data_IF_275155760625
#
_entry.id   IF_275155760625
#
_cell.length_a   1.000
_cell.length_b   1.000
_cell.length_c   1.000
_cell.angle_alpha   90.00
_cell.angle_beta   90.00
_cell.angle_gamma   90.00
#
_symmetry.space_group_name_H-M   'P 1'
#
loop_
_entity.id
_entity.type
_entity.pdbx_description
1 polymer ?
#
# COMPACT_ATOMS: atom_id res chain seq x y z
N UNK A 1 9.36 -33.89 11.44
CA UNK A 1 10.00 -32.83 9.96
C UNK A 1 8.68 -32.07 10.36
N UNK A 2 8.24 -30.75 10.31
CA UNK A 2 7.28 -29.71 9.55
C UNK A 2 7.70 -28.97 8.57
N UNK A 3 6.52 -29.11 7.81
CA UNK A 3 6.49 -27.50 6.90
C UNK A 3 6.21 -26.49 7.50
N UNK A 4 7.00 -25.08 7.04
CA UNK A 4 6.62 -24.15 7.89
C UNK A 4 6.81 -22.93 6.61
N UNK A 5 5.72 -22.37 6.54
CA UNK A 5 6.34 -20.75 5.97
C UNK A 5 5.33 -19.78 6.51
N UNK A 6 6.86 -18.64 6.93
CA UNK A 6 6.57 -17.98 7.63
C UNK A 6 6.37 -16.75 6.33
N UNK A 7 5.59 -15.73 6.52
CA UNK A 7 5.39 -14.69 5.62
C UNK A 7 5.75 -13.65 6.18
N UNK A 8 6.44 -12.60 6.18
CA UNK A 8 6.52 -11.65 6.10
C UNK A 8 6.37 -10.21 5.86
N UNK A 9 5.25 -9.25 6.46
CA UNK A 9 5.63 -8.10 5.66
C UNK A 9 6.18 -7.47 4.97
N UNK A 10 5.71 -6.76 3.38
CA UNK A 10 6.38 -6.44 2.60
C UNK A 10 6.46 -5.08 2.44
N UNK A 11 8.02 -4.42 2.72
CA UNK A 11 8.31 -3.14 3.13
C UNK A 11 8.13 -1.91 1.82
N UNK A 12 7.39 -1.06 2.11
CA UNK A 12 6.92 -0.05 0.90
C UNK A 12 8.25 0.64 0.10
N UNK A 13 8.60 0.11 -1.34
CA UNK A 13 9.51 0.66 -1.72
C UNK A 13 9.64 2.25 -2.33
N UNK A 14 9.27 2.95 -1.05
CA UNK A 14 9.37 4.46 -1.49
C UNK A 14 10.59 4.90 -0.45
N UNK A 15 11.32 4.22 0.19
CA UNK A 15 12.34 5.07 1.32
C UNK A 15 13.21 4.18 2.06
N UNK A 16 14.46 4.33 2.16
CA UNK A 16 15.16 3.65 2.94
C UNK A 16 14.19 2.89 4.13
N UNK A 17 14.65 1.57 5.03
CA UNK A 17 14.25 1.03 6.18
C UNK A 17 15.00 1.74 7.14
N UNK A 18 14.30 2.06 8.08
CA UNK A 18 14.67 2.28 9.59
C UNK A 18 14.95 1.32 10.38
N UNK A 19 15.49 1.11 12.21
CA UNK A 19 15.42 0.39 12.77
C UNK A 19 13.47 -0.29 13.40
N UNK A 20 12.77 0.76 13.17
CA UNK A 20 11.35 -0.01 13.77
C UNK A 20 11.14 -0.72 12.55
N UNK A 21 11.68 -1.63 11.43
CA UNK A 21 10.90 -2.09 10.66
C UNK A 21 11.92 -3.11 10.52
N UNK A 22 13.42 -2.86 11.50
CA UNK A 22 14.37 -4.52 11.90
C UNK A 22 13.56 -4.79 13.10
N UNK A 23 13.29 -4.33 14.11
CA UNK A 23 12.48 -4.54 15.59
C UNK A 23 11.54 -4.96 15.21
N UNK A 24 10.72 -4.74 14.25
CA UNK A 24 9.08 -5.00 14.45
C UNK A 24 9.02 -6.24 13.40
N UNK A 25 9.81 -6.19 11.92
CA UNK A 25 9.13 -6.50 11.18
C UNK A 25 10.02 -8.33 10.78
N UNK A 26 11.65 -7.59 10.96
CA UNK A 26 12.43 -8.73 10.36
C UNK A 26 13.09 -9.65 11.42
N UNK A 27 13.51 -9.13 12.36
CA UNK A 27 14.44 -9.54 13.37
C UNK A 27 13.45 -10.89 14.14
N UNK A 28 12.29 -11.02 14.51
CA UNK A 28 11.31 -11.90 15.18
C UNK A 28 11.22 -13.10 13.89
N UNK A 29 10.86 -12.76 13.09
CA UNK A 29 10.27 -14.26 11.92
C UNK A 29 11.61 -14.64 11.41
N UNK A 30 13.07 -14.01 11.28
CA UNK A 30 14.42 -14.30 11.22
C UNK A 30 14.80 -15.60 12.39
N UNK A 31 14.97 -14.80 13.69
CA UNK A 31 14.64 -15.94 14.93
C UNK A 31 14.22 -17.18 14.61
N UNK A 32 12.59 -17.29 14.82
CA UNK A 32 11.74 -18.18 14.36
C UNK A 32 12.30 -19.04 13.53
N UNK A 33 12.59 -18.19 12.46
CA UNK A 33 12.87 -19.46 11.00
C UNK A 33 14.09 -20.05 11.55
N UNK A 34 15.36 -19.37 11.55
CA UNK A 34 16.35 -20.21 12.04
C UNK A 34 16.36 -21.26 13.46
N UNK A 35 15.27 -20.96 14.35
CA UNK A 35 15.34 -21.58 15.31
C UNK A 35 14.52 -23.03 15.18
N UNK A 36 13.60 -22.65 13.95
CA UNK A 36 12.62 -24.45 13.43
C UNK A 36 13.70 -24.87 12.47
N UNK A 37 14.32 -23.94 11.51
CA UNK A 37 15.54 -24.70 10.87
C UNK A 37 16.48 -25.86 12.09
N UNK A 38 16.80 -25.22 13.09
CA UNK A 38 17.96 -26.08 13.49
C UNK A 38 17.28 -26.96 14.54
N UNK A 39 15.98 -26.90 14.51
CA UNK A 39 14.94 -28.21 15.06
C UNK A 39 14.91 -29.39 14.02
N UNK A 40 15.45 -29.15 13.37
CA UNK A 40 15.52 -29.86 11.73
C UNK A 40 13.76 -29.87 11.18
N UNK A 41 13.23 -28.78 11.35
CA UNK A 41 12.15 -28.32 10.23
C UNK A 41 12.22 -27.76 8.85
N UNK A 42 11.25 -28.16 7.64
CA UNK A 42 11.52 -27.09 6.83
C UNK A 42 10.99 -25.89 6.25
N UNK A 43 11.54 -24.92 6.53
CA UNK A 43 10.91 -23.59 6.67
C UNK A 43 11.13 -22.61 5.17
N UNK A 44 10.37 -22.11 4.65
CA UNK A 44 10.44 -20.88 3.87
C UNK A 44 9.90 -19.75 4.50
N UNK A 45 11.12 -19.01 4.58
CA UNK A 45 10.59 -17.78 4.82
C UNK A 45 10.77 -16.84 4.04
N UNK A 46 9.79 -15.63 3.50
CA UNK A 46 9.69 -15.20 2.00
C UNK A 46 9.17 -13.65 2.53
N UNK A 47 9.60 -12.82 1.56
CA UNK A 47 9.11 -11.30 1.93
C UNK A 47 9.29 -11.18 0.60
N UNK A 48 9.18 -9.24 0.57
CA UNK A 48 9.72 -8.44 -0.91
C UNK A 48 9.45 -7.25 -1.08
N UNK A 49 9.47 -6.47 -1.76
CA UNK A 49 9.07 -4.81 -1.47
C UNK A 49 8.00 -4.81 -2.14
N UNK A 50 6.74 -4.40 -1.59
CA UNK A 50 5.90 -3.69 -2.11
C UNK A 50 6.42 -2.32 -2.63
N UNK A 51 5.86 -2.36 -4.28
CA UNK A 51 6.11 -1.25 -5.05
C UNK A 51 5.14 -0.47 -6.02
N UNK A 52 4.07 -0.55 -5.57
CA UNK A 52 2.45 -0.25 -5.95
C UNK A 52 2.40 1.22 -5.10
N UNK A 53 0.75 2.21 -5.72
CA UNK A 53 0.23 2.99 -5.07
C UNK A 53 0.61 4.50 -4.85
N UNK A 54 0.30 4.98 -4.79
CA UNK A 54 0.37 6.74 -4.85
C UNK A 54 1.45 7.15 -4.36
N UNK A 55 2.59 7.11 -2.93
CA UNK A 55 2.97 7.58 -2.41
C UNK A 55 4.74 7.14 -3.69
N UNK A 56 4.64 5.69 -4.22
CA UNK A 56 5.89 5.80 -5.19
C UNK A 56 5.89 6.91 -6.70
N UNK A 57 4.42 6.64 -6.86
CA UNK A 57 3.87 7.48 -7.98
C UNK A 57 4.32 9.18 -7.42
N UNK A 58 4.11 9.99 -6.54
CA UNK A 58 4.56 11.24 -5.92
C UNK A 58 6.16 11.15 -6.19
N UNK A 59 6.63 10.29 -5.69
CA UNK A 59 7.83 10.79 -5.16
C UNK A 59 8.73 10.40 -6.73
N UNK A 60 8.46 9.46 -7.91
CA UNK A 60 8.55 9.53 -9.23
C UNK A 60 8.33 11.31 -9.82
N UNK A 61 7.00 11.81 -9.75
CA UNK A 61 6.91 12.95 -10.63
C UNK A 61 7.80 14.15 -9.64
N UNK A 62 8.30 14.02 -8.69
CA UNK A 62 9.41 14.79 -7.87
C UNK A 62 10.47 14.77 -8.52
N UNK A 63 11.23 13.33 -8.45
CA UNK A 63 12.16 13.43 -8.65
C UNK A 63 12.87 13.24 -10.42
N UNK A 64 11.45 13.22 -11.23
CA UNK A 64 11.34 13.23 -12.40
C UNK A 64 11.91 12.12 -13.38
N UNK A 65 11.24 10.79 -12.37
CA UNK A 65 11.94 9.82 -12.98
C UNK A 65 10.28 8.87 -12.98
N UNK A 66 10.06 7.56 -13.21
CA UNK A 66 9.33 6.33 -13.33
C UNK A 66 9.08 6.14 -11.84
N UNK A 67 7.68 5.73 -11.37
CA UNK A 67 7.27 5.24 -10.39
C UNK A 67 8.36 3.78 -10.26
N UNK A 68 9.00 2.86 -11.34
CA UNK A 68 9.20 1.53 -11.15
C UNK A 68 10.67 2.14 -11.08
N UNK A 69 11.64 3.21 -11.75
CA UNK A 69 12.74 3.93 -11.23
C UNK A 69 12.98 3.90 -10.15
N UNK A 70 11.88 4.53 -9.62
CA UNK A 70 12.02 4.95 -7.88
C UNK A 70 11.97 3.25 -6.83
N UNK A 71 10.92 2.47 -7.25
CA UNK A 71 10.46 1.31 -6.57
C UNK A 71 11.94 0.80 -6.91
N UNK A 72 12.42 0.35 -7.81
CA UNK A 72 13.70 -0.57 -7.81
C UNK A 72 14.91 -0.47 -6.95
N UNK A 73 15.21 1.56 -7.27
CA UNK A 73 16.44 1.81 -6.77
C UNK A 73 15.75 1.60 -4.71
N UNK A 74 14.78 2.19 -4.31
CA UNK A 74 14.88 1.31 -2.76
C UNK A 74 14.69 0.28 -2.78
N UNK A 75 14.41 -1.28 -3.64
CA UNK A 75 14.05 -2.61 -3.66
C UNK A 75 15.68 -2.63 -3.44
N UNK A 76 16.35 -2.25 -4.20
CA UNK A 76 18.07 -2.84 -3.99
C UNK A 76 18.83 -2.17 -2.70
N UNK A 77 18.35 -0.87 -2.15
CA UNK A 77 18.86 -0.63 -1.16
C UNK A 77 18.96 -1.49 0.05
N UNK A 78 16.92 -1.88 -0.27
CA UNK A 78 16.72 -2.16 0.76
C UNK A 78 16.96 -3.98 1.39
N UNK A 79 17.10 -4.44 0.46
CA UNK A 79 17.55 -6.09 -0.25
C UNK A 79 18.84 -5.87 0.62
N UNK A 80 19.70 -5.62 -0.02
CA UNK A 80 21.04 -5.22 0.69
C UNK A 80 21.37 -4.61 1.60
N UNK A 81 20.35 -3.95 2.42
CA UNK A 81 20.89 -3.48 4.07
C UNK A 81 20.01 -4.89 4.78
N UNK A 82 19.08 -5.31 4.53
CA UNK A 82 18.63 -6.43 4.89
C UNK A 82 19.63 -7.55 5.25
N UNK A 83 20.33 -8.13 3.92
CA UNK A 83 21.38 -8.87 3.57
C UNK A 83 22.75 -8.19 4.27
N UNK A 84 23.09 -7.40 4.63
CA UNK A 84 24.04 -6.92 5.66
C UNK A 84 24.07 -6.95 7.14
N UNK A 85 22.10 -7.02 7.40
CA UNK A 85 22.14 -7.27 9.03
C UNK A 85 22.16 -8.60 9.00
N UNK A 86 22.14 -9.58 8.24
CA UNK A 86 22.27 -11.09 8.39
C UNK A 86 20.92 -12.01 8.31
N UNK A 87 19.96 -10.76 7.76
CA UNK A 87 18.71 -12.11 7.99
C UNK A 87 18.58 -12.75 6.67
N UNK A 88 17.92 -13.48 7.04
CA UNK A 88 18.03 -14.97 5.97
C UNK A 88 16.42 -15.48 5.34
N UNK A 89 16.32 -14.79 4.35
CA UNK A 89 15.05 -15.39 3.59
C UNK A 89 15.22 -16.12 2.46
N UNK A 90 14.13 -17.22 2.52
CA UNK A 90 14.30 -17.94 1.08
C UNK A 90 14.35 -17.56 -0.23
N UNK A 91 13.19 -16.37 -0.34
CA UNK A 91 12.89 -15.62 -1.57
C UNK A 91 12.71 -14.42 -0.78
N UNK A 92 12.85 -13.23 -1.31
CA UNK A 92 13.09 -11.58 -0.69
C UNK A 92 12.24 -11.11 -2.92
N UNK A 93 11.66 -11.13 -2.77
CA UNK A 93 11.07 -10.47 -3.98
C UNK A 93 10.37 -9.23 -4.29
N UNK A 94 9.76 -8.69 -4.87
CA UNK A 94 8.77 -7.59 -5.15
C UNK A 94 7.59 -7.76 -5.44
N UNK A 95 6.52 -7.10 -5.81
CA UNK A 95 5.02 -6.72 -5.85
C UNK A 95 5.06 -6.51 -7.83
N UNK A 96 6.15 -5.90 -7.99
CA UNK A 96 6.24 -5.44 -9.52
C UNK A 96 7.19 -6.94 -10.61
N UNK A 97 6.35 -7.90 -10.27
CA UNK A 97 6.66 -9.48 -11.50
C UNK A 97 5.45 -9.96 -11.75
N UNK A 98 5.57 -10.23 -13.00
CA UNK A 98 4.61 -10.95 -13.97
C UNK A 98 3.96 -12.12 -13.16
N UNK A 99 4.55 -12.83 -11.72
CA UNK A 99 3.86 -13.94 -11.08
C UNK A 99 2.82 -12.90 -10.47
N UNK A 100 3.24 -12.11 -9.57
CA UNK A 100 2.40 -10.88 -8.92
C UNK A 100 1.30 -10.90 -9.14
N UNK A 101 1.26 -10.24 -10.52
CA UNK A 101 0.35 -9.97 -11.80
C UNK A 101 -0.58 -11.16 -11.86
N UNK A 102 -0.05 -12.11 -12.24
CA UNK A 102 -0.76 -13.21 -12.58
C UNK A 102 -1.85 -13.91 -11.43
N UNK A 103 -1.14 -13.56 -10.08
CA UNK A 103 -2.36 -13.89 -8.60
C UNK A 103 -3.13 -13.24 -8.27
N UNK A 104 -2.51 -11.69 -8.99
CA UNK A 104 -3.66 -11.02 -8.03
C UNK A 104 -4.63 -10.37 -9.30
N UNK A 105 -4.38 -11.12 -10.99
CA UNK A 105 -5.37 -11.34 -11.57
C UNK A 105 -6.14 -12.14 -11.32
N UNK A 106 -5.78 -13.30 -10.94
CA UNK A 106 -6.34 -14.64 -10.87
C UNK A 106 -7.29 -14.36 -9.61
N UNK A 107 -7.28 -13.81 -8.50
CA UNK A 107 -7.64 -13.64 -7.06
C UNK A 107 -9.05 -12.90 -7.52
N UNK A 108 -8.42 -11.62 -8.32
CA UNK A 108 -10.18 -10.68 -8.58
C UNK A 108 -10.93 -11.50 -9.57
N UNK A 109 -10.80 -12.38 -10.76
CA UNK A 109 -11.27 -12.77 -11.47
C UNK A 109 -12.00 -13.92 -10.88
N UNK A 110 -11.67 -14.88 -9.70
CA UNK A 110 -12.43 -15.72 -9.71
C UNK A 110 -13.57 -15.61 -8.25
N UNK A 111 -13.18 -14.61 -8.05
CA UNK A 111 -13.59 -13.53 -6.82
C UNK A 111 -15.11 -12.94 -7.62
N UNK A 112 -14.63 -12.09 -8.75
CA UNK A 112 -16.10 -11.74 -9.58
C UNK A 112 -16.52 -12.69 -10.34
N UNK A 113 -16.18 -14.09 -10.74
CA UNK A 113 -17.01 -15.30 -11.31
C UNK A 113 -17.86 -15.54 -9.79
N UNK A 114 -17.58 -15.65 -9.01
CA UNK A 114 -18.34 -15.86 -7.62
C UNK A 114 -19.25 -14.84 -7.32
N UNK A 115 -19.37 -13.92 -7.97
CA UNK A 115 -20.11 -13.34 -7.79
C UNK A 115 -19.42 -11.91 -6.55
N UNK A 116 -18.92 -12.19 -6.24
CA UNK A 116 -18.25 -11.33 -4.84
C UNK A 116 -17.33 -9.73 -4.82
N UNK A 117 -17.31 -9.26 -6.39
CA UNK A 117 -17.27 -8.01 -7.12
C UNK A 117 -18.36 -7.21 -7.65
N UNK A 118 -18.44 -5.85 -6.93
CA UNK A 118 -19.38 -5.63 -7.84
C UNK A 118 -18.98 -3.73 -8.08
N UNK A 119 -19.43 -3.29 -9.38
CA UNK A 119 -18.96 -2.13 -9.17
C UNK A 119 -20.02 -0.96 -8.80
N UNK A 120 -19.17 -0.35 -8.28
CA UNK A 120 -19.83 1.53 -7.76
C UNK A 120 -19.37 2.26 -8.41
N UNK A 121 -20.44 3.21 -8.92
CA UNK A 121 -20.31 4.78 -8.84
C UNK A 121 -19.69 5.78 -7.95
N UNK A 122 -18.89 6.24 -7.91
CA UNK A 122 -18.21 7.06 -6.44
C UNK A 122 -18.30 8.52 -7.69
N UNK A 123 -17.88 9.66 -6.75
CA UNK A 123 -17.48 11.06 -7.34
C UNK A 123 -16.19 11.19 -6.51
N UNK A 124 -15.02 11.05 -7.32
CA UNK A 124 -13.87 11.59 -6.59
C UNK A 124 -13.11 12.85 -7.02
N UNK A 125 -11.99 13.44 -6.47
CA UNK A 125 -11.55 14.56 -6.96
C UNK A 125 -11.05 14.31 -7.96
N UNK A 126 -11.03 15.07 -8.90
CA UNK A 126 -10.12 15.40 -10.33
C UNK A 126 -9.75 16.81 -10.53
N UNK A 127 -8.44 16.55 -11.11
CA UNK A 127 -7.23 17.98 -11.95
C UNK A 127 -8.01 17.91 -13.31
N UNK A 128 -8.46 19.15 -13.75
CA UNK A 128 -8.67 18.94 -14.85
C UNK A 128 -7.47 19.70 -15.71
N UNK A 129 -6.70 20.27 -15.23
CA UNK A 129 -5.56 20.67 -15.73
C UNK A 129 -3.77 19.44 -15.73
N UNK A 130 -3.81 18.77 -14.85
CA UNK A 130 -3.24 17.56 -15.12
C UNK A 130 -4.42 16.25 -15.58
N UNK A 131 -5.37 16.28 -15.83
CA UNK A 131 -6.46 15.60 -16.78
C UNK A 131 -6.58 13.94 -15.75
N UNK A 132 -6.16 14.06 -14.40
CA UNK A 132 -6.09 12.60 -13.24
C UNK A 132 -6.45 12.76 -12.54
N UNK A 133 -7.49 11.97 -11.93
CA UNK A 133 -8.15 11.75 -10.53
C UNK A 133 -6.97 11.99 -9.66
N UNK A 134 -7.49 12.37 -8.39
CA UNK A 134 -6.72 12.67 -7.34
C UNK A 134 -7.34 11.73 -5.68
N UNK A 135 -5.68 10.93 -6.04
CA UNK A 135 -6.66 10.35 -4.26
C UNK A 135 -6.05 10.90 -3.13
N UNK A 136 -6.68 10.97 -2.48
CA UNK A 136 -7.46 11.79 -0.90
C UNK A 136 -5.97 12.50 -0.48
N UNK A 137 -4.66 11.52 -0.61
CA UNK A 137 -3.66 12.55 -0.50
C UNK A 137 -3.06 13.21 -0.89
N UNK A 138 -3.46 13.48 -1.97
CA UNK A 138 -3.29 14.69 -3.34
C UNK A 138 -4.07 15.89 -3.17
N UNK A 139 -5.40 15.94 -2.64
CA UNK A 139 -6.55 16.78 -1.95
C UNK A 139 -6.06 17.19 -0.60
N UNK A 140 -5.65 18.47 -0.55
CA UNK A 140 -5.73 19.38 0.26
C UNK A 140 -6.82 20.68 0.81
N UNK A 141 -7.17 20.99 1.88
CA UNK A 141 -7.71 21.92 1.84
C UNK A 141 -8.06 22.15 4.10
N UNK A 142 -8.99 23.08 4.11
CA UNK A 142 -9.11 23.38 5.61
C UNK A 142 -10.33 22.17 6.01
N UNK A 143 -9.53 22.14 7.25
CA UNK A 143 -10.18 20.92 8.48
C UNK A 143 -11.77 21.48 8.54
N UNK A 144 -12.61 20.87 8.65
CA UNK A 144 -14.38 21.40 8.75
C UNK A 144 -14.21 21.36 10.40
N UNK A 145 -13.47 20.71 11.13
CA UNK A 145 -13.48 20.36 12.36
C UNK A 145 -12.89 21.13 13.37
N UNK A 146 -11.71 21.51 12.73
CA UNK A 146 -10.75 22.27 13.62
C UNK A 146 -10.48 23.15 12.79
N UNK A 147 -10.61 23.86 11.67
CA UNK A 147 -9.99 24.77 10.91
C UNK A 147 -8.49 24.81 11.14
N UNK A 148 -7.77 23.78 11.18
CA UNK A 148 -6.64 22.84 10.39
C UNK A 148 -6.59 23.46 8.46
N UNK A 149 -5.56 24.47 8.09
CA UNK A 149 -5.42 24.66 6.76
C UNK A 149 -5.25 23.68 5.86
N UNK A 150 -4.24 22.57 6.42
CA UNK A 150 -3.47 21.82 5.49
C UNK A 150 -3.74 20.65 5.87
N UNK A 151 -5.29 20.22 6.15
CA UNK A 151 -5.65 18.97 6.02
C UNK A 151 -6.07 18.01 4.88
N UNK A 152 -5.66 16.57 5.12
CA UNK A 152 -5.76 16.13 4.14
C UNK A 152 -6.95 15.27 3.73
N UNK A 153 -7.36 14.98 2.22
CA UNK A 153 -8.46 14.36 1.85
C UNK A 153 -9.01 12.94 2.80
N UNK A 154 -7.96 12.60 3.58
CA UNK A 154 -8.13 11.33 4.46
C UNK A 154 -8.41 11.27 5.67
N UNK A 155 -7.53 12.71 6.17
CA UNK A 155 -7.35 12.60 7.71
C UNK A 155 -6.92 14.25 7.80
N UNK A 156 -7.53 14.80 9.15
CA UNK A 156 -6.59 15.97 9.57
C UNK A 156 -5.66 15.16 10.53
N UNK A 157 -4.44 15.79 9.87
CA UNK A 157 -2.83 15.43 11.20
C UNK A 157 -3.50 16.38 12.52
N UNK A 158 -3.77 17.67 12.59
CA UNK A 158 -3.94 18.25 13.62
C UNK A 158 -4.92 17.26 14.87
N UNK A 159 -6.27 17.49 14.23
CA UNK A 159 -7.05 16.85 14.82
C UNK A 159 -7.64 15.16 15.32
N UNK A 160 -6.92 14.53 14.22
CA UNK A 160 -6.77 13.44 14.12
C UNK A 160 -7.90 12.70 13.21
N UNK A 161 -9.35 13.18 13.06
CA UNK A 161 -10.13 13.08 12.49
C UNK A 161 -10.13 12.58 10.74
N UNK A 162 -10.69 11.46 10.57
CA UNK A 162 -10.97 10.90 9.07
C UNK A 162 -11.92 11.78 8.22
N UNK A 163 -11.80 12.05 7.24
CA UNK A 163 -12.31 13.06 6.12
C UNK A 163 -12.34 12.18 5.24
N UNK A 164 -13.48 12.96 4.23
CA UNK A 164 -13.35 12.85 2.78
C UNK A 164 -13.08 14.30 1.89
N UNK A 165 -12.47 14.06 0.98
CA UNK A 165 -11.90 15.58 -0.02
C UNK A 165 -13.02 16.28 -0.04
N UNK A 166 -14.55 15.48 -0.19
CA UNK A 166 -15.50 16.44 -0.44
C UNK A 166 -15.96 17.44 0.60
N UNK A 167 -15.60 16.96 2.14
CA UNK A 167 -15.86 17.49 3.60
C UNK A 167 -14.88 18.84 4.11
N UNK A 168 -13.15 18.86 2.86
CA UNK A 168 -12.83 19.81 3.15
C UNK A 168 -13.09 21.14 2.81
N UNK A 169 -12.77 21.94 3.46
CA UNK A 169 -13.24 23.77 2.82
C UNK A 169 -12.46 24.05 2.04
N UNK A 170 -12.55 25.03 0.53
CA UNK A 170 -11.46 24.89 -0.04
C UNK A 170 -10.41 23.84 -0.40
N UNK A 171 -11.63 22.60 -0.92
CA UNK A 171 -9.84 21.55 -1.43
C UNK A 171 -9.45 21.96 -2.96
N UNK A 172 -8.32 21.72 -2.62
CA UNK A 172 -7.46 22.21 -4.03
C UNK A 172 -5.97 21.18 -4.16
N UNK A 173 -5.55 20.94 -5.23
CA UNK A 173 -4.72 19.91 -5.48
C UNK A 173 -3.37 19.81 -5.02
N UNK A 174 -2.78 19.39 -3.79
CA UNK A 174 -1.91 19.05 -3.17
C UNK A 174 -0.73 19.79 -3.91
N UNK A 175 -0.14 19.36 -4.87
CA UNK A 175 0.81 19.85 -6.04
C UNK A 175 0.57 21.21 -7.01
N UNK A 176 -0.62 21.31 -7.19
CA UNK A 176 -0.97 23.66 -7.59
C UNK A 176 -1.99 23.59 -6.86
N UNK A 177 -1.85 24.03 -5.89
CA UNK A 177 -3.20 25.09 -4.82
C UNK A 177 -4.01 25.94 -5.67
N UNK A 178 -3.54 26.29 -6.93
CA UNK A 178 -4.11 27.39 -7.53
C UNK A 178 -5.22 26.44 -8.90
N UNK A 179 -4.77 25.56 -9.18
CA UNK A 179 -6.12 24.89 -9.82
C UNK A 179 -6.76 24.54 -9.51
N UNK A 180 -8.11 24.51 -10.38
CA UNK A 180 -9.26 24.24 -10.18
C UNK A 180 -9.72 22.97 -9.43
N UNK A 181 -10.37 22.38 -8.75
CA UNK A 181 -10.58 21.10 -8.29
C UNK A 181 -11.96 21.04 -8.96
N UNK A 182 -12.61 19.81 -9.32
CA UNK A 182 -13.39 18.88 -10.18
C UNK A 182 -14.15 18.10 -9.08
N UNK A 183 -15.12 17.50 -9.21
CA UNK A 183 -15.54 16.20 -8.88
C UNK A 183 -16.15 15.47 -9.47
N UNK A 184 -15.77 14.65 -10.24
CA UNK A 184 -15.95 13.48 -11.38
C UNK A 184 -16.58 12.09 -11.06
N UNK A 185 -17.88 11.62 -12.12
CA UNK A 185 -18.09 10.13 -11.34
C UNK A 185 -16.91 9.07 -11.84
N UNK A 186 -16.68 8.02 -11.45
CA UNK A 186 -16.18 7.03 -12.02
C UNK A 186 -16.48 6.02 -11.13
N UNK A 187 -16.19 4.78 -11.54
CA UNK A 187 -16.52 3.37 -11.38
C UNK A 187 -15.32 2.73 -10.64
N UNK A 188 -15.76 1.89 -9.50
CA UNK A 188 -14.78 1.33 -9.36
C UNK A 188 -15.35 -0.25 -8.77
N UNK A 189 -14.48 -1.03 -8.51
CA UNK A 189 -14.85 -2.67 -8.24
C UNK A 189 -14.56 -2.81 -6.75
N UNK A 190 -15.76 -3.32 -6.20
CA UNK A 190 -15.71 -3.48 -4.64
C UNK A 190 -15.61 -4.85 -4.39
N UNK A 191 -15.15 -4.96 -3.24
CA UNK A 191 -14.91 -6.63 -2.51
C UNK A 191 -15.85 -6.86 -1.49
N UNK A 192 -17.26 -7.55 -1.91
CA UNK A 192 -18.41 -7.47 -0.89
C UNK A 192 -17.69 -9.03 0.52
N UNK A 193 -16.76 -7.92 1.39
CA UNK A 193 -16.38 -8.73 2.14
C UNK A 193 -17.62 -9.17 3.24
N UNK A 194 -18.45 -8.30 3.26
CA UNK A 194 -19.61 -9.02 4.00
C UNK A 194 -20.21 -10.08 3.98
N UNK A 195 -19.76 -10.67 2.55
CA UNK A 195 -20.35 -12.14 1.92
C UNK A 195 -19.66 -13.56 2.60
N UNK A 196 -18.50 -12.93 3.51
CA UNK A 196 -17.80 -14.05 4.42
C UNK A 196 -17.62 -13.66 5.82
N UNK A 197 -18.56 -12.85 6.08
CA UNK A 197 -18.83 -12.06 7.61
C UNK A 197 -18.40 -13.85 8.59
N UNK A 198 -19.45 -14.93 8.54
CA UNK A 198 -19.66 -15.71 8.55
C UNK A 198 -18.52 -16.57 9.16
N UNK A 199 -18.42 -16.74 7.97
CA UNK A 199 -17.19 -18.14 7.47
C UNK A 199 -15.97 -17.19 8.32
N UNK A 200 -15.53 -15.90 8.29
CA UNK A 200 -14.32 -15.50 9.03
C UNK A 200 -14.57 -15.51 10.27
N UNK A 201 -15.63 -15.28 10.73
CA UNK A 201 -16.10 -15.43 12.48
C UNK A 201 -15.81 -16.93 12.64
N UNK A 202 -16.14 -17.34 12.24
CA UNK A 202 -16.00 -19.09 12.69
C UNK A 202 -14.16 -19.23 12.27
N UNK A 203 -13.86 -18.86 11.91
CA UNK A 203 -12.24 -19.11 11.67
C UNK A 203 -10.88 -18.35 12.53
N UNK A 204 -11.99 -17.26 13.04
CA UNK A 204 -10.91 -16.29 14.36
C UNK A 204 -11.26 -16.82 15.77
#
# INVERSE_FOLDING_TARGET
VKHILVCVAWPYANGPLHLGHMAGCYLPPDIFARYHRLKGNKVLMVSGSDMHGTPITVTAQQEGKTPEEVAMHYHKINSKSIEDMGISFDLFSHTHTEEHTEAALWILETLDKAGHIEPRVSEEAYDPEAKQFLPDRYVEGTCPHCKYESARGDQCDDCGKTLDSKELIDPHPKLNPDAKLEFKKTEHLFFKLSDFRDTLLEWL
#
